data_IF_316251727793
#
_entry.id   IF_316251727793
#
_cell.length_a   1.000
_cell.length_b   1.000
_cell.length_c   1.000
_cell.angle_alpha   90.00
_cell.angle_beta   90.00
_cell.angle_gamma   90.00
#
_symmetry.space_group_name_H-M   'P 1'
#
loop_
_entity.id
_entity.type
_entity.pdbx_description
1 polymer ?
#
# COMPACT_ATOMS: atom_id res chain seq x y z
N UNK A 1 -7.40 8.39 10.01
CA UNK A 1 -7.55 6.98 9.62
C UNK A 1 -8.19 5.86 10.30
N UNK A 2 -8.66 5.72 12.00
CA UNK A 2 -9.24 4.68 12.20
C UNK A 2 -10.54 4.05 11.78
N UNK A 3 -11.32 5.10 11.47
CA UNK A 3 -12.58 5.33 10.08
C UNK A 3 -12.22 4.38 8.92
N UNK A 4 -11.49 5.27 8.49
CA UNK A 4 -10.51 4.56 6.80
C UNK A 4 -10.89 2.76 7.43
N UNK A 5 -9.86 2.29 8.60
CA UNK A 5 -9.18 1.25 8.99
C UNK A 5 -10.66 0.21 9.01
N UNK A 6 -11.41 0.83 9.84
CA UNK A 6 -12.75 0.23 10.67
C UNK A 6 -13.64 -0.49 9.15
N UNK A 7 -13.69 0.13 8.16
CA UNK A 7 -14.06 0.07 6.81
C UNK A 7 -13.53 -1.39 6.38
N UNK A 8 -12.32 -1.68 6.27
CA UNK A 8 -11.76 -2.38 5.95
C UNK A 8 -12.42 -4.31 5.88
N UNK A 9 -12.03 -5.16 5.14
CA UNK A 9 -11.91 -6.60 5.54
C UNK A 9 -11.93 -7.18 6.98
N UNK A 10 -10.15 -6.87 7.21
CA UNK A 10 -9.89 -7.40 8.15
C UNK A 10 -10.33 -6.70 9.51
N UNK A 11 -10.61 -5.74 9.74
CA UNK A 11 -11.35 -5.16 10.88
C UNK A 11 -12.93 -5.72 11.00
N UNK A 12 -13.51 -5.72 9.99
CA UNK A 12 -15.06 -6.71 9.91
C UNK A 12 -14.90 -8.08 9.96
N UNK A 13 -13.80 -8.55 9.74
CA UNK A 13 -13.75 -9.93 9.81
C UNK A 13 -13.23 -10.27 11.42
N UNK A 14 -12.10 -10.02 12.31
CA UNK A 14 -12.22 -10.02 13.53
C UNK A 14 -12.62 -9.36 14.50
N UNK A 15 -13.48 -8.37 14.61
CA UNK A 15 -14.53 -7.45 15.54
C UNK A 15 -15.36 -8.76 15.96
N UNK A 16 -16.37 -8.83 14.86
CA UNK A 16 -17.25 -10.09 15.13
C UNK A 16 -16.83 -11.20 15.80
N UNK A 17 -15.69 -11.83 15.08
CA UNK A 17 -15.09 -13.10 15.98
C UNK A 17 -14.71 -12.81 17.63
N UNK A 18 -14.13 -12.09 17.76
CA UNK A 18 -13.77 -11.61 19.47
C UNK A 18 -15.29 -11.59 20.16
N UNK A 19 -16.54 -11.32 19.65
CA UNK A 19 -17.53 -11.18 20.25
C UNK A 19 -18.32 -13.30 20.44
N UNK A 20 -17.72 -13.54 19.42
CA UNK A 20 -18.15 -14.94 19.61
C UNK A 20 -17.76 -16.38 19.85
N UNK A 21 -15.97 -15.65 20.30
CA UNK A 21 -14.73 -16.84 20.63
C UNK A 21 -14.18 -17.86 19.87
N UNK A 22 -15.01 -17.25 18.17
CA UNK A 22 -14.68 -18.05 17.26
C UNK A 22 -13.74 -17.19 16.15
N UNK A 23 -11.95 -17.11 16.75
CA UNK A 23 -10.70 -16.34 16.21
C UNK A 23 -9.96 -17.76 15.66
N UNK A 24 -9.54 -17.58 14.36
CA UNK A 24 -8.56 -18.29 13.66
C UNK A 24 -7.46 -18.03 14.86
N UNK A 25 -6.72 -19.37 14.84
CA UNK A 25 -5.29 -19.45 15.78
C UNK A 25 -4.25 -18.33 15.07
N UNK A 26 -4.23 -18.28 14.06
CA UNK A 26 -3.30 -17.46 12.67
C UNK A 26 -3.98 -16.94 12.13
N UNK A 27 -4.25 -15.75 11.57
CA UNK A 27 -4.65 -14.63 10.36
C UNK A 27 -3.56 -14.14 10.00
N UNK A 28 -3.63 -13.90 8.69
CA UNK A 28 -2.33 -13.16 7.86
C UNK A 28 -2.93 -12.19 7.23
N UNK A 29 -3.08 -10.95 7.77
CA UNK A 29 -3.44 -9.42 6.86
C UNK A 29 -2.65 -9.38 5.42
N UNK A 30 -3.06 -9.37 4.60
CA UNK A 30 -2.33 -8.74 3.67
C UNK A 30 -3.07 -7.31 3.08
N UNK A 31 -2.31 -6.65 3.24
CA UNK A 31 -2.46 -4.77 2.78
C UNK A 31 -1.38 -4.07 2.49
N UNK A 32 -1.53 -3.83 1.06
CA UNK A 32 -0.58 -3.07 -0.04
C UNK A 32 0.35 -1.89 0.73
N UNK A 33 -0.22 -1.06 1.70
CA UNK A 33 -0.08 -0.08 2.50
C UNK A 33 0.78 -0.13 3.35
N UNK A 34 2.07 -0.26 3.22
CA UNK A 34 3.11 -1.05 4.52
C UNK A 34 3.48 0.47 5.29
N UNK A 35 3.07 1.34 5.20
CA UNK A 35 3.72 2.65 6.14
C UNK A 35 1.94 2.67 6.95
N UNK A 36 1.54 2.11 6.86
CA UNK A 36 -0.15 1.79 7.54
C UNK A 36 -0.37 0.67 8.04
N UNK A 37 0.34 -0.39 7.68
CA UNK A 37 0.26 -1.54 8.11
C UNK A 37 0.17 -2.29 9.65
N UNK A 38 0.97 -1.79 10.32
CA UNK A 38 1.12 -1.62 11.90
C UNK A 38 -0.32 -0.92 12.25
N UNK A 39 -0.27 0.31 11.82
CA UNK A 39 -1.61 0.81 12.43
C UNK A 39 -3.04 0.32 12.15
N UNK A 40 -3.09 -0.31 11.13
CA UNK A 40 -4.26 -1.24 10.89
C UNK A 40 -4.10 -2.46 11.28
N UNK A 41 -3.19 -3.40 11.86
CA UNK A 41 -2.66 -4.34 13.11
C UNK A 41 -3.05 -3.93 13.98
N UNK A 42 -3.03 -2.70 14.75
CA UNK A 42 -3.02 -2.28 16.32
C UNK A 42 -4.84 -2.38 16.09
N UNK A 43 -5.39 -1.92 15.07
CA UNK A 43 -6.83 -1.69 15.01
C UNK A 43 -7.80 -3.50 15.38
N UNK A 44 -6.74 -3.82 14.58
CA UNK A 44 -7.59 -5.38 14.62
C UNK A 44 -7.27 -6.05 15.85
N UNK A 45 -5.79 -5.39 16.78
CA UNK A 45 -5.67 -6.47 17.88
C UNK A 45 -6.88 -5.49 18.96
N UNK A 46 -6.80 -4.69 19.00
CA UNK A 46 -7.75 -3.44 19.56
C UNK A 46 -9.79 -4.41 19.63
N UNK A 47 -9.94 -4.76 18.43
CA UNK A 47 -10.89 -5.16 17.98
C UNK A 47 -11.22 -6.68 18.52
N UNK A 48 -9.86 -6.85 18.29
CA UNK A 48 -9.50 -8.73 18.75
C UNK A 48 -9.91 -8.94 20.80
N UNK A 49 -9.58 -8.04 21.08
CA UNK A 49 -9.38 -7.64 22.35
C UNK A 49 -10.98 -7.25 22.89
N UNK A 50 -12.11 -6.94 22.15
CA UNK A 50 -13.06 -6.18 22.36
C UNK A 50 -12.58 -4.52 23.29
N UNK A 51 -12.10 -4.44 22.69
CA UNK A 51 -11.26 -3.36 23.69
C UNK A 51 -12.75 -2.00 23.18
N UNK A 52 -13.05 -1.18 23.97
CA UNK A 52 -14.07 0.14 23.96
C UNK A 52 -12.98 1.32 23.70
N UNK A 53 -13.30 2.02 22.68
CA UNK A 53 -12.95 3.12 22.76
C UNK A 53 -12.83 4.01 23.67
N UNK A 54 -11.33 4.63 24.03
CA UNK A 54 -11.06 5.36 25.18
C UNK A 54 -10.43 4.42 26.06
N UNK A 55 -10.82 3.12 26.44
CA UNK A 55 -10.49 2.47 27.70
C UNK A 55 -9.61 1.97 27.77
N UNK A 56 -8.73 1.70 29.19
CA UNK A 56 -6.97 1.44 29.52
C UNK A 56 -6.64 0.10 28.64
N UNK A 57 -7.41 -0.74 28.38
CA UNK A 57 -6.75 -2.09 27.42
C UNK A 57 -6.81 -1.39 25.89
N UNK A 58 -7.64 -0.51 24.99
CA UNK A 58 -7.29 -0.03 24.01
C UNK A 58 -5.96 1.31 24.29
N UNK A 59 -5.63 1.96 25.07
CA UNK A 59 -4.72 2.86 25.11
C UNK A 59 -3.20 2.14 25.13
N UNK A 60 -3.09 0.64 25.97
CA UNK A 60 -2.42 0.05 26.42
C UNK A 60 -1.88 -0.83 24.89
N UNK A 61 -3.13 -1.19 24.17
CA UNK A 61 -3.20 -1.74 22.76
C UNK A 61 -2.36 -0.89 22.22
N UNK A 62 -3.02 0.74 22.07
CA UNK A 62 -2.51 1.45 20.90
C UNK A 62 -0.85 2.02 21.07
N UNK A 63 -0.77 1.16 22.78
CA UNK A 63 1.22 2.04 22.83
C UNK A 63 1.98 0.97 23.22
N UNK A 64 1.28 -0.06 22.19
CA UNK A 64 1.91 -1.59 22.40
C UNK A 64 2.72 -2.04 23.48
N UNK A 65 1.68 -1.79 24.64
CA UNK A 65 2.57 -1.82 26.05
C UNK A 65 1.18 -2.28 27.04
N UNK A 66 0.26 -3.51 26.42
CA UNK A 66 -0.55 -4.27 27.30
C UNK A 66 0.16 -5.87 27.00
N UNK A 67 -0.27 -6.09 28.47
CA UNK A 67 1.02 -7.34 28.63
C UNK A 67 0.58 -8.66 27.86
N UNK A 68 -0.98 -8.90 27.59
CA UNK A 68 -0.97 -10.02 26.86
C UNK A 68 -1.38 -9.91 25.38
N UNK A 69 -0.96 -8.37 24.43
CA UNK A 69 -0.78 -8.51 23.01
C UNK A 69 0.45 -7.35 22.77
N UNK A 70 1.52 -8.63 22.43
CA UNK A 70 3.04 -8.23 22.36
C UNK A 70 3.33 -8.01 20.22
N UNK A 71 3.96 -7.18 20.24
CA UNK A 71 4.44 -6.70 18.78
C UNK A 71 5.75 -7.11 18.56
N UNK A 72 5.92 -7.84 17.36
CA UNK A 72 7.05 -7.94 16.89
C UNK A 72 7.27 -7.75 15.74
N UNK A 73 8.60 -6.90 15.01
CA UNK A 73 9.36 -6.93 16.11
C UNK A 73 9.03 -5.49 16.21
N UNK A 74 9.87 -5.04 17.40
CA UNK A 74 9.99 -3.45 17.96
C UNK A 74 10.12 -2.39 16.74
N UNK A 75 8.69 -1.10 17.00
CA UNK A 75 9.01 -0.38 15.51
C UNK A 75 10.57 -0.24 15.35
N UNK A 76 10.52 -0.50 13.69
CA UNK A 76 11.21 0.55 13.01
C UNK A 76 12.18 -1.07 12.89
N UNK A 77 12.29 -2.15 13.42
CA UNK A 77 13.72 -3.11 13.76
C UNK A 77 12.79 -4.18 12.83
N UNK A 78 13.69 -5.01 12.33
CA UNK A 78 13.27 -6.66 11.59
C UNK A 78 13.29 -7.39 12.86
N UNK A 79 11.90 -8.25 12.07
CA UNK A 79 12.04 -9.83 12.95
C UNK A 79 13.16 -10.67 13.09
N UNK A 80 14.30 -11.52 13.75
CA UNK A 80 15.46 -11.58 13.39
C UNK A 80 15.25 -13.04 14.19
N UNK A 81 15.89 -14.32 13.92
CA UNK A 81 16.46 -15.28 14.91
C UNK A 81 15.74 -15.45 16.41
N UNK A 82 16.43 -14.71 16.62
CA UNK A 82 16.69 -14.41 18.03
C UNK A 82 15.37 -13.63 18.42
N UNK A 83 14.48 -12.71 17.97
CA UNK A 83 13.32 -12.35 18.11
C UNK A 83 12.71 -13.42 18.16
N UNK A 84 12.71 -13.80 16.93
CA UNK A 84 11.41 -15.28 16.74
C UNK A 84 11.39 -16.64 18.15
N UNK A 85 12.85 -16.80 18.46
CA UNK A 85 13.34 -17.49 19.84
C UNK A 85 12.55 -16.74 21.25
N UNK A 86 12.76 -15.47 20.91
CA UNK A 86 12.06 -14.65 22.10
C UNK A 86 10.42 -14.73 21.86
N UNK A 87 9.50 -14.33 20.66
CA UNK A 87 8.53 -15.09 20.86
C UNK A 87 7.78 -16.37 20.99
N UNK A 88 8.71 -17.15 20.81
CA UNK A 88 8.58 -18.30 21.09
C UNK A 88 8.45 -18.94 22.32
N UNK A 89 9.14 -18.04 22.95
CA UNK A 89 9.25 -18.59 24.66
C UNK A 89 8.23 -17.67 25.14
N UNK A 90 7.86 -16.51 24.88
CA UNK A 90 6.78 -15.75 25.51
C UNK A 90 5.45 -16.59 25.26
N UNK A 91 5.52 -17.01 23.88
CA UNK A 91 4.15 -17.82 24.03
C UNK A 91 3.76 -19.26 24.28
N UNK A 92 4.62 -19.51 25.32
CA UNK A 92 5.15 -21.03 26.32
C UNK A 92 4.19 -20.21 27.35
N UNK A 93 3.93 -18.38 27.85
CA UNK A 93 3.62 -18.22 29.06
C UNK A 93 2.00 -17.70 28.72
N UNK A 94 1.78 -18.55 29.87
CA UNK A 94 -0.09 -17.97 29.99
C UNK A 94 -0.34 -16.54 29.65
N UNK A 95 -1.44 -15.93 29.99
CA UNK A 95 -1.83 -14.31 29.31
C UNK A 95 -1.84 -13.98 31.02
N UNK A 96 -1.75 -12.98 31.22
CA UNK A 96 -1.38 -12.15 32.06
C UNK A 96 -2.48 -11.31 33.10
N UNK A 97 -3.45 -10.54 32.08
CA UNK A 97 -4.76 -9.90 32.93
C UNK A 97 -6.06 -10.77 31.71
N UNK A 98 -5.47 -11.33 30.64
CA UNK A 98 -6.87 -11.98 29.87
C UNK A 98 -6.54 -13.44 30.24
N UNK A 99 -7.46 -14.12 28.96
CA UNK A 99 -8.18 -15.29 28.82
C UNK A 99 -7.06 -15.75 27.38
N UNK A 100 -6.69 -14.79 26.73
CA UNK A 100 -6.23 -14.82 25.52
C UNK A 100 -4.95 -13.73 25.38
N UNK A 101 -3.80 -14.16 24.49
CA UNK A 101 -2.88 -13.75 24.44
C UNK A 101 -2.23 -13.40 22.66
N UNK A 102 -2.31 -12.30 22.56
CA UNK A 102 -1.95 -12.04 20.58
C UNK A 102 -0.64 -11.68 20.47
N UNK A 103 -0.30 -12.57 19.51
CA UNK A 103 1.33 -11.86 18.81
C UNK A 103 1.03 -10.74 17.32
N UNK A 104 0.94 -9.91 17.54
CA UNK A 104 1.42 -9.15 16.15
C UNK A 104 2.28 -9.07 15.46
N UNK A 105 2.38 -9.63 14.39
CA UNK A 105 3.32 -9.71 13.50
C UNK A 105 3.84 -8.65 12.24
N UNK A 106 4.22 -7.99 12.44
CA UNK A 106 4.28 -6.13 11.26
C UNK A 106 5.10 -6.90 10.78
N UNK A 107 4.98 -6.26 9.24
CA UNK A 107 5.79 -6.24 8.63
C UNK A 107 6.68 -7.38 7.84
N UNK A 108 5.50 -8.40 8.01
CA UNK A 108 5.97 -10.33 7.89
C UNK A 108 6.42 -10.22 6.26
N UNK A 109 6.28 -9.48 5.47
CA UNK A 109 7.22 -9.47 3.90
C UNK A 109 8.72 -9.30 4.09
N UNK A 110 9.14 -8.76 5.47
CA UNK A 110 10.63 -8.40 5.91
C UNK A 110 11.41 -9.61 6.36
N UNK A 111 10.72 -10.42 6.91
CA UNK A 111 11.07 -11.67 7.79
C UNK A 111 11.54 -12.76 6.91
N UNK A 112 12.57 -13.05 7.09
CA UNK A 112 13.49 -14.13 6.34
C UNK A 112 13.24 -15.50 6.13
N UNK A 113 13.16 -16.46 4.95
CA UNK A 113 12.47 -17.59 4.47
C UNK A 113 13.10 -18.58 6.37
N UNK A 114 14.01 -18.37 6.56
CA UNK A 114 14.65 -18.89 7.68
C UNK A 114 14.12 -19.13 9.08
N UNK A 115 13.58 -17.63 9.46
CA UNK A 115 12.91 -16.84 10.43
C UNK A 115 11.49 -17.54 10.19
N UNK A 116 10.93 -17.49 9.07
CA UNK A 116 9.44 -17.83 8.74
C UNK A 116 9.23 -19.20 8.91
N UNK A 117 10.40 -20.19 8.43
CA UNK A 117 10.51 -21.49 8.99
C UNK A 117 10.28 -21.95 10.60
N UNK A 118 11.20 -20.91 10.85
CA UNK A 118 11.77 -21.40 12.39
C UNK A 118 10.16 -20.97 13.66
N UNK A 119 9.39 -20.27 12.59
CA UNK A 119 7.74 -20.20 13.24
C UNK A 119 6.80 -21.02 13.05
N UNK A 120 7.07 -22.03 12.12
CA UNK A 120 6.14 -22.61 11.52
C UNK A 120 5.67 -23.62 12.60
N UNK A 121 5.93 -24.73 13.57
CA UNK A 121 5.41 -25.10 14.62
C UNK A 121 4.96 -24.42 15.23
N UNK A 122 4.71 -23.31 15.74
CA UNK A 122 4.29 -22.41 16.40
C UNK A 122 2.79 -21.77 16.28
N UNK A 123 2.90 -21.49 14.59
CA UNK A 123 1.67 -21.21 14.21
C UNK A 123 0.82 -22.44 13.65
N UNK A 124 1.49 -23.65 13.82
CA UNK A 124 0.90 -24.37 13.22
C UNK A 124 -0.08 -25.32 14.51
N UNK A 125 0.69 -25.53 15.81
CA UNK A 125 -0.12 -26.06 16.97
C UNK A 125 0.60 -25.08 18.16
N UNK A 126 -0.58 -23.83 18.15
CA UNK A 126 -0.24 -22.58 18.87
C UNK A 126 -0.56 -23.39 20.53
N UNK A 127 -0.03 -22.86 21.62
CA UNK A 127 -1.10 -22.54 22.94
C UNK A 127 -2.34 -22.65 22.70
N UNK A 128 -3.46 -23.14 23.43
CA UNK A 128 -4.91 -22.70 23.80
C UNK A 128 -5.20 -21.64 23.27
N UNK A 129 -4.44 -20.90 24.60
CA UNK A 129 -4.67 -19.03 24.75
C UNK A 129 -4.20 -18.34 23.48
N UNK A 130 -3.36 -18.38 22.82
CA UNK A 130 -2.18 -17.83 21.69
C UNK A 130 -2.59 -17.88 20.43
N UNK A 131 -2.65 -16.75 19.83
CA UNK A 131 -3.42 -16.02 18.93
C UNK A 131 -1.81 -15.44 18.21
N UNK A 132 -2.07 -15.69 17.03
CA UNK A 132 -1.40 -14.74 16.00
C UNK A 132 -1.96 -14.01 14.64
N UNK A 133 -1.56 -12.68 14.78
CA UNK A 133 -1.75 -11.74 13.86
C UNK A 133 -0.77 -11.16 12.89
N UNK A 134 -0.42 -11.79 11.76
CA UNK A 134 0.76 -11.29 10.75
C UNK A 134 0.11 -10.13 9.97
N UNK A 135 0.75 -9.39 9.33
CA UNK A 135 0.32 -8.69 8.18
C UNK A 135 1.52 -9.05 7.30
N UNK A 136 1.70 -8.69 5.98
CA UNK A 136 2.12 -8.26 4.90
C UNK A 136 1.64 -7.94 3.63
N UNK A 137 2.57 -7.00 3.31
CA UNK A 137 2.21 -5.96 2.02
C UNK A 137 1.67 -6.35 0.64
N UNK A 138 2.34 -7.82 0.65
CA UNK A 138 2.29 -8.81 -0.57
C UNK A 138 2.52 -10.33 -0.08
N UNK A 139 1.57 -11.53 -1.40
CA UNK A 139 1.48 -12.94 -0.19
C UNK A 139 2.42 -13.55 -1.31
N UNK A 140 3.34 -12.88 -1.96
CA UNK A 140 4.46 -14.04 -2.44
C UNK A 140 5.47 -13.60 -1.77
N UNK A 141 6.02 -12.63 -0.90
CA UNK A 141 6.73 -12.45 0.25
C UNK A 141 6.57 -13.59 1.49
N UNK A 142 5.35 -14.15 1.54
CA UNK A 142 5.41 -15.34 2.39
C UNK A 142 5.41 -16.69 2.49
N UNK A 143 5.89 -17.63 2.66
CA UNK A 143 6.51 -18.34 2.36
C UNK A 143 5.01 -19.39 1.95
N UNK A 144 5.04 -20.40 1.02
CA UNK A 144 3.76 -21.11 0.66
C UNK A 144 3.10 -22.05 1.93
N UNK A 145 4.47 -22.76 2.56
CA UNK A 145 4.44 -23.43 4.26
C UNK A 145 3.71 -22.65 4.98
N UNK A 146 3.94 -21.03 5.08
CA UNK A 146 3.14 -20.25 6.38
C UNK A 146 1.39 -19.77 5.76
N UNK A 147 1.63 -19.57 4.71
CA UNK A 147 0.09 -19.34 3.44
C UNK A 147 -0.56 -20.17 3.78
N UNK A 148 -0.19 -21.77 4.10
CA UNK A 148 -1.38 -22.78 3.88
C UNK A 148 -1.96 -23.24 5.35
N UNK A 149 -1.14 -22.03 6.55
CA UNK A 149 -1.70 -22.71 7.79
C UNK A 149 -2.31 -21.26 8.10
N UNK A 150 -2.63 -19.85 7.42
CA UNK A 150 -3.39 -19.07 7.56
C UNK A 150 -4.61 -18.72 7.36
N UNK A 151 -5.54 -18.39 8.38
CA UNK A 151 -6.70 -17.68 7.37
C UNK A 151 -6.28 -16.09 6.68
N UNK A 152 -6.37 -16.08 6.01
CA UNK A 152 -6.20 -15.02 4.68
C UNK A 152 -7.09 -14.14 4.67
N UNK A 153 -6.45 -12.66 4.81
CA UNK A 153 -8.05 -11.56 4.83
C UNK A 153 -7.07 -10.56 3.82
N UNK A 154 -7.28 -10.68 2.74
CA UNK A 154 -7.34 -9.78 1.90
C UNK A 154 -8.15 -8.30 2.07
N UNK A 155 -6.87 -7.10 2.13
CA UNK A 155 -7.33 -6.36 2.44
C UNK A 155 -7.02 -4.95 0.75
N UNK A 156 -8.28 -5.05 0.04
CA UNK A 156 -8.10 -4.35 -1.42
C UNK A 156 -7.56 -2.95 -1.03
N UNK A 157 -7.44 -2.59 -2.26
CA UNK A 157 -7.25 -1.17 -2.31
C UNK A 157 -8.27 -0.11 -1.93
N UNK A 158 -8.11 0.74 -1.37
CA UNK A 158 -9.61 1.78 -0.79
C UNK A 158 -9.97 2.64 -2.10
N UNK A 159 -11.74 2.77 -1.94
CA UNK A 159 -11.89 3.35 -3.05
C UNK A 159 -11.12 5.14 -3.20
N UNK A 160 -11.45 5.71 -4.18
CA UNK A 160 -10.92 6.88 -4.29
C UNK A 160 -11.60 7.88 -3.33
N UNK A 161 -12.90 8.05 -3.32
CA UNK A 161 -13.57 9.14 -2.40
C UNK A 161 -13.50 8.70 -1.16
N UNK A 162 -13.18 7.59 -0.65
CA UNK A 162 -12.43 7.07 0.56
C UNK A 162 -11.14 7.80 1.49
N UNK A 163 -10.51 7.67 0.30
CA UNK A 163 -9.14 8.14 0.30
C UNK A 163 -9.26 9.70 0.26
N UNK A 164 -10.02 10.01 -0.52
CA UNK A 164 -10.28 12.17 -0.73
C UNK A 164 -10.76 12.23 0.72
N UNK A 165 -11.81 11.72 1.19
CA UNK A 165 -12.45 11.94 2.44
C UNK A 165 -11.70 11.93 3.63
N UNK A 166 -10.51 10.92 3.33
CA UNK A 166 -9.46 10.62 4.83
C UNK A 166 -8.45 11.46 4.42
N UNK A 167 -8.16 11.67 3.47
CA UNK A 167 -7.16 13.37 3.31
C UNK A 167 -7.59 14.66 3.89
N UNK A 168 -8.63 14.77 3.42
CA UNK A 168 -9.39 16.18 3.95
C UNK A 168 -9.63 16.42 5.43
N UNK A 169 -9.72 14.85 6.39
CA UNK A 169 -10.07 14.64 7.53
C UNK A 169 -8.54 15.24 8.22
N UNK A 170 -7.71 14.64 7.60
CA UNK A 170 -6.06 15.00 8.28
C UNK A 170 -5.72 16.38 7.60
N UNK A 171 -5.75 16.23 6.80
CA UNK A 171 -4.89 17.62 6.23
C UNK A 171 -6.22 19.27 6.17
N UNK A 172 -7.62 18.70 5.92
CA UNK A 172 -8.25 19.98 5.71
C UNK A 172 -8.28 20.10 4.65
N UNK A 173 -9.27 20.89 4.08
CA UNK A 173 -9.64 21.05 2.58
C UNK A 173 -8.56 21.65 1.03
N UNK A 174 -7.17 21.40 0.88
CA UNK A 174 -6.07 21.32 0.73
C UNK A 174 -6.07 21.43 -0.86
N UNK A 175 -5.83 21.83 -1.98
CA UNK A 175 -5.63 21.86 -3.13
C UNK A 175 -4.78 20.59 -3.25
N UNK A 176 -5.21 19.60 -4.57
CA UNK A 176 -4.37 18.55 -4.69
C UNK A 176 -5.36 17.03 -4.31
N UNK A 177 -5.99 17.19 -3.79
CA UNK A 177 -6.75 16.12 -2.71
C UNK A 177 -7.46 15.47 -3.56
N UNK A 178 -8.29 15.57 -4.62
CA UNK A 178 -8.64 15.03 -6.06
C UNK A 178 -7.55 14.06 -6.19
N UNK A 179 -6.78 14.81 -6.90
CA UNK A 179 -5.52 14.08 -8.14
C UNK A 179 -4.72 13.49 -6.75
N UNK A 180 -4.58 13.59 -5.95
CA UNK A 180 -3.73 12.55 -5.15
C UNK A 180 -4.28 11.41 -4.98
N UNK A 181 -5.57 11.51 -4.52
CA UNK A 181 -6.74 9.84 -4.53
C UNK A 181 -6.58 9.61 -5.39
N UNK A 182 -7.00 10.28 -6.76
CA UNK A 182 -7.33 9.32 -8.52
C UNK A 182 -5.93 8.89 -8.76
N UNK A 183 -4.23 9.26 -8.12
CA UNK A 183 -3.52 8.98 -8.73
C UNK A 183 -3.15 7.81 -7.38
N UNK A 184 -3.30 7.50 -6.47
CA UNK A 184 -2.67 6.69 -5.70
C UNK A 184 -2.73 5.48 -5.83
N UNK A 185 -3.86 5.02 -6.46
CA UNK A 185 -4.07 3.63 -6.66
C UNK A 185 -5.17 3.14 -5.61
N UNK A 186 -5.11 3.74 -4.65
CA UNK A 186 -6.43 3.10 -3.74
C UNK A 186 -5.23 3.12 -2.29
N UNK A 187 -3.58 3.40 -2.57
CA UNK A 187 -2.79 3.02 -1.31
C UNK A 187 -2.79 4.46 -0.64
N UNK A 188 -2.77 4.73 0.68
CA UNK A 188 -3.33 6.40 1.27
C UNK A 188 -1.86 6.80 1.51
N UNK A 189 -0.96 6.27 1.87
CA UNK A 189 0.47 6.56 1.95
C UNK A 189 1.05 7.25 0.61
N UNK A 190 0.64 6.99 -0.32
CA UNK A 190 0.83 7.31 -1.56
C UNK A 190 0.21 8.44 -2.01
N UNK A 191 -0.93 8.82 -1.47
CA UNK A 191 -1.92 9.69 -1.65
C UNK A 191 -1.08 11.11 -0.72
N UNK A 192 -0.73 10.18 0.30
CA UNK A 192 0.34 11.50 1.08
C UNK A 192 1.33 11.73 0.50
N UNK A 193 2.16 11.01 -0.27
CA UNK A 193 3.11 11.45 -1.12
C UNK A 193 3.05 12.44 -1.76
N UNK A 194 1.95 11.91 -2.55
CA UNK A 194 1.29 12.65 -4.09
C UNK A 194 1.17 14.55 -3.48
N UNK A 195 0.37 14.54 -2.21
CA UNK A 195 -0.08 15.50 -1.80
C UNK A 195 0.84 16.11 -0.83
N UNK A 196 1.69 15.98 -0.59
CA UNK A 196 3.01 16.64 0.25
C UNK A 196 4.06 16.83 -0.96
N UNK A 197 4.11 16.63 -2.09
CA UNK A 197 4.80 17.14 -2.87
C UNK A 197 3.87 18.29 -3.47
N UNK A 198 2.79 19.24 -2.99
CA UNK A 198 2.52 19.94 -3.91
C UNK A 198 2.44 20.36 -5.44
N UNK A 199 1.58 18.79 -5.76
CA UNK A 199 2.03 18.54 -7.46
C UNK A 199 3.20 18.91 -8.19
N UNK A 200 4.25 18.79 -7.38
CA UNK A 200 5.67 18.14 -8.27
C UNK A 200 5.49 16.88 -9.32
N UNK A 201 5.19 15.59 -8.58
CA UNK A 201 4.87 14.92 -9.52
C UNK A 201 4.06 14.87 -10.86
N UNK A 202 2.97 15.63 -10.65
CA UNK A 202 2.41 15.96 -11.88
C UNK A 202 2.71 16.68 -12.98
N UNK A 203 3.24 17.94 -12.55
CA UNK A 203 4.55 18.58 -13.14
C UNK A 203 5.45 18.02 -13.84
N UNK A 204 6.14 16.79 -12.78
CA UNK A 204 6.96 16.49 -13.61
C UNK A 204 6.54 15.58 -15.12
N UNK A 205 5.47 14.96 -14.54
CA UNK A 205 4.66 14.03 -15.31
C UNK A 205 4.27 14.58 -17.02
N UNK A 206 4.20 16.13 -17.01
CA UNK A 206 3.01 16.86 -17.99
C UNK A 206 4.62 16.85 -19.05
N UNK A 207 5.92 17.24 -18.06
CA UNK A 207 6.72 17.69 -18.80
C UNK A 207 7.48 16.26 -19.67
N UNK A 208 7.99 15.38 -18.69
CA UNK A 208 8.06 14.04 -19.13
C UNK A 208 7.13 14.22 -20.49
N UNK A 209 6.20 14.40 -20.69
CA UNK A 209 5.45 13.75 -22.39
C UNK A 209 5.28 15.06 -23.17
N UNK A 210 6.12 16.18 -22.90
CA UNK A 210 6.14 17.60 -23.55
C UNK A 210 7.63 18.22 -23.98
N UNK A 211 8.36 17.59 -23.24
CA UNK A 211 9.69 18.20 -23.11
C UNK A 211 10.86 17.58 -24.13
N UNK A 212 11.45 18.86 -24.88
CA UNK A 212 11.95 18.31 -25.79
C UNK A 212 13.25 17.38 -25.49
N UNK A 213 14.37 17.92 -24.21
CA UNK A 213 15.16 17.22 -23.09
C UNK A 213 14.72 15.69 -22.39
N UNK A 214 14.45 15.00 -23.26
CA UNK A 214 14.04 13.64 -22.37
C UNK A 214 15.00 13.22 -21.61
N UNK A 215 16.34 13.17 -21.48
CA UNK A 215 16.97 12.72 -20.84
C UNK A 215 17.16 13.69 -19.84
N UNK A 216 17.35 14.86 -19.43
CA UNK A 216 17.19 15.51 -18.84
C UNK A 216 15.93 15.62 -17.44
N UNK A 217 14.85 15.13 -17.91
CA UNK A 217 13.52 14.68 -17.24
C UNK A 217 13.93 13.66 -16.75
N UNK A 218 14.23 12.45 -17.63
CA UNK A 218 14.28 11.19 -17.09
C UNK A 218 15.88 10.98 -15.34
N UNK A 219 16.43 12.15 -15.69
CA UNK A 219 17.20 12.09 -14.68
C UNK A 219 16.42 12.81 -13.29
N UNK A 220 15.82 14.07 -13.83
CA UNK A 220 14.95 14.22 -12.62
C UNK A 220 14.02 13.44 -12.48
N UNK A 221 13.65 12.17 -13.17
CA UNK A 221 12.35 11.24 -12.37
C UNK A 221 13.40 10.57 -11.32
N UNK A 222 14.95 10.06 -11.46
CA UNK A 222 15.42 9.58 -10.80
C UNK A 222 15.74 10.23 -9.66
N UNK A 223 15.81 10.98 -9.47
CA UNK A 223 15.96 11.99 -7.96
C UNK A 223 14.34 12.28 -7.53
N UNK A 224 13.69 11.73 -7.90
CA UNK A 224 11.93 12.56 -7.59
C UNK A 224 11.67 11.42 -6.02
N UNK A 225 10.94 12.07 -5.73
CA UNK A 225 10.45 10.94 -4.52
C UNK A 225 9.85 9.79 -4.81
N UNK A 226 10.35 8.86 -4.14
CA UNK A 226 10.14 7.08 -4.89
C UNK A 226 8.76 7.03 -4.33
N UNK A 227 7.95 6.47 -6.03
CA UNK A 227 6.35 6.09 -5.67
C UNK A 227 5.77 7.49 -6.16
N UNK A 228 6.23 8.59 -6.26
CA UNK A 228 5.44 9.26 -6.43
C UNK A 228 5.28 9.50 -8.49
N UNK A 229 6.48 9.79 -9.23
CA UNK A 229 6.39 9.79 -10.86
C UNK A 229 5.27 8.91 -11.38
N UNK A 230 5.43 7.88 -11.32
CA UNK A 230 4.76 6.65 -11.85
C UNK A 230 3.00 6.74 -11.98
N UNK A 231 2.52 6.85 -10.72
CA UNK A 231 0.94 7.04 -9.99
C UNK A 231 0.66 8.54 -10.95
N UNK A 232 1.52 9.79 -10.87
CA UNK A 232 1.07 10.92 -10.97
C UNK A 232 1.03 10.38 -13.08
N UNK A 233 1.92 9.90 -13.46
CA UNK A 233 2.05 9.81 -14.91
C UNK A 233 0.63 8.69 -15.81
N UNK A 234 0.65 7.73 -14.75
CA UNK A 234 -0.47 7.62 -15.34
C UNK A 234 -1.84 8.20 -14.69
N UNK A 235 -2.57 8.64 -14.03
CA UNK A 235 -3.31 9.78 -14.20
C UNK A 235 -3.04 10.73 -15.61
N UNK A 236 -2.02 11.60 -15.58
CA UNK A 236 -1.92 12.39 -16.64
C UNK A 236 -2.45 11.23 -18.29
N UNK A 237 -1.98 10.15 -18.25
CA UNK A 237 -1.99 9.38 -19.42
C UNK A 237 -3.30 9.35 -19.73
N UNK A 238 -3.79 8.75 -18.44
CA UNK A 238 -5.40 8.28 -18.49
C UNK A 238 -5.96 9.54 -18.84
N UNK A 239 -6.08 10.69 -18.39
CA UNK A 239 -6.76 11.59 -18.78
C UNK A 239 -6.62 12.49 -20.15
N UNK A 240 -5.15 12.62 -20.26
CA UNK A 240 -4.95 12.63 -21.83
C UNK A 240 -6.05 11.54 -23.11
N UNK A 241 -6.01 10.58 -22.84
CA UNK A 241 -6.95 9.37 -23.80
C UNK A 241 -8.13 9.86 -23.15
N UNK A 242 -8.96 9.81 -21.80
CA UNK A 242 -10.42 10.78 -22.18
C UNK A 242 -10.57 11.83 -22.97
N UNK A 243 -9.30 12.93 -22.74
CA UNK A 243 -9.80 13.92 -23.82
C UNK A 243 -9.55 14.15 -25.33
N UNK A 244 -8.28 13.04 -25.68
CA UNK A 244 -8.38 12.16 -26.62
C UNK A 244 -9.50 11.74 -27.34
N UNK A 245 -10.26 11.34 -26.48
CA UNK A 245 -11.43 10.21 -26.97
C UNK A 245 -12.94 11.27 -26.51
N UNK A 246 -13.05 12.71 -26.48
CA UNK A 246 -13.81 13.25 -26.85
C UNK A 246 -14.65 13.41 -25.01
N UNK A 247 -14.15 12.26 -24.25
CA UNK A 247 -15.21 12.12 -22.67
C UNK A 247 -13.93 12.76 -21.56
N UNK A 248 -14.09 14.17 -22.03
CA UNK A 248 -13.20 15.08 -21.08
C UNK A 248 -13.82 15.54 -19.92
N UNK A 249 -15.28 15.22 -19.86
CA UNK A 249 -15.84 15.35 -18.45
C UNK A 249 -15.46 14.57 -17.31
N UNK A 250 -14.94 13.37 -17.55
CA UNK A 250 -14.82 12.56 -16.97
C UNK A 250 -13.34 12.52 -16.05
N UNK A 251 -12.27 13.67 -16.58
CA UNK A 251 -10.94 13.86 -16.65
C UNK A 251 -10.82 14.61 -14.72
N UNK A 252 -10.23 14.14 -14.22
CA UNK A 252 -9.95 14.42 -12.94
C UNK A 252 -8.72 15.83 -12.99
N UNK A 253 -7.69 15.97 -13.95
CA UNK A 253 -6.51 17.02 -14.45
C UNK A 253 -7.90 17.93 -15.49
N UNK A 254 -7.82 18.55 -15.16
CA UNK A 254 -8.16 20.25 -16.03
C UNK A 254 -7.75 21.12 -17.07
N UNK A 255 -6.66 21.03 -16.37
CA UNK A 255 -5.59 21.90 -17.24
C UNK A 255 -5.20 22.26 -18.31
N UNK A 256 -5.14 23.15 -19.02
CA UNK A 256 -4.48 23.73 -19.93
C UNK A 256 -3.69 22.83 -20.79
N UNK A 257 -2.43 22.05 -20.20
CA UNK A 257 -1.51 21.67 -20.85
C UNK A 257 -2.09 19.97 -20.77
N UNK A 258 -2.85 19.37 -20.18
CA UNK A 258 -3.39 18.01 -20.25
C UNK A 258 -4.87 18.34 -21.79
N UNK A 259 -5.40 18.98 -22.12
CA UNK A 259 -5.42 19.24 -23.10
C UNK A 259 -4.53 19.31 -24.16
N UNK A 260 -3.94 20.06 -24.21
CA UNK A 260 -2.82 20.43 -24.81
C UNK A 260 -1.87 18.81 -25.67
N UNK A 261 -1.72 18.41 -24.85
CA UNK A 261 -1.02 17.24 -25.05
C UNK A 261 -1.91 16.34 -25.86
N UNK A 262 -3.46 15.91 -25.26
CA UNK A 262 -4.62 15.54 -25.72
C UNK A 262 -4.67 15.59 -27.55
N UNK A 263 -4.54 16.81 -27.91
CA UNK A 263 -4.67 17.30 -28.91
C UNK A 263 -3.57 17.09 -29.91
N UNK A 264 -2.41 16.15 -29.40
CA UNK A 264 -1.13 15.77 -30.34
C UNK A 264 -0.80 14.60 -29.96
N UNK A 265 -1.83 13.75 -28.98
CA UNK A 265 -1.60 12.19 -28.38
C UNK A 265 -2.63 11.43 -28.78
N UNK A 266 -2.86 10.89 -29.88
CA UNK A 266 -4.27 10.05 -29.79
C UNK A 266 -4.18 9.17 -29.04
N UNK A 267 -5.61 8.85 -28.37
CA UNK A 267 -6.15 7.97 -27.32
C UNK A 267 -4.97 6.64 -28.01
N UNK A 268 -4.87 6.15 -28.14
CA UNK A 268 -4.67 4.70 -28.35
C UNK A 268 -2.90 4.80 -28.12
N UNK A 269 -1.93 5.63 -28.45
CA UNK A 269 -1.24 5.91 -27.86
C UNK A 269 -1.09 6.25 -26.16
N UNK A 270 -2.40 6.88 -25.99
CA UNK A 270 -1.97 7.28 -24.50
C UNK A 270 -2.10 6.22 -23.62
N UNK A 271 -3.55 5.24 -24.29
CA UNK A 271 -3.57 3.77 -23.55
C UNK A 271 -2.37 2.50 -23.52
N UNK A 272 -2.02 2.95 -24.97
CA UNK A 272 -0.42 1.95 -25.24
C UNK A 272 0.59 2.24 -23.83
N UNK A 273 0.94 4.07 -23.52
CA UNK A 273 1.73 4.50 -23.07
C UNK A 273 1.61 4.24 -21.44
N UNK A 274 0.27 4.29 -21.24
CA UNK A 274 -0.25 3.29 -19.70
C UNK A 274 0.06 1.95 -19.46
N UNK A 275 0.05 1.01 -20.52
CA UNK A 275 0.76 -0.33 -20.03
C UNK A 275 2.03 -0.12 -20.07
N UNK A 276 2.67 0.50 -20.77
CA UNK A 276 3.96 0.61 -20.65
C UNK A 276 4.96 1.57 -19.61
N UNK A 277 3.93 2.25 -18.51
CA UNK A 277 3.88 2.64 -17.30
C UNK A 277 3.99 2.00 -15.99
N UNK A 278 2.72 0.75 -16.40
CA UNK A 278 2.47 0.06 -15.70
C UNK A 278 3.93 -1.24 -15.94
N UNK A 279 4.10 -1.61 -17.11
CA UNK A 279 5.31 -2.12 -16.92
C UNK A 279 6.50 -1.72 -16.56
N UNK A 280 6.77 -0.37 -16.51
CA UNK A 280 8.27 0.34 -15.93
C UNK A 280 8.11 0.31 -14.07
N UNK A 281 6.94 0.66 -13.43
CA UNK A 281 6.71 0.21 -11.79
C UNK A 281 6.82 -1.04 -12.01
N UNK A 282 6.55 -1.74 -12.41
CA UNK A 282 7.09 -3.53 -12.02
C UNK A 282 8.97 -3.53 -12.17
N UNK A 283 9.33 -2.84 -13.16
CA UNK A 283 10.54 -3.12 -13.34
C UNK A 283 11.48 -2.46 -12.30
N UNK A 284 10.42 -1.20 -11.87
CA UNK A 284 11.54 -0.59 -10.15
C UNK A 284 10.90 -1.25 -9.19
N UNK A 285 9.62 -1.84 -8.93
CA UNK A 285 9.98 -3.13 -7.98
C UNK A 285 10.77 -3.86 -8.04
N UNK A 286 11.44 -4.45 -8.63
CA UNK A 286 12.48 -5.25 -8.89
C UNK A 286 13.55 -4.62 -9.01
N UNK A 287 14.15 -3.39 -8.51
CA UNK A 287 15.38 -2.58 -8.05
C UNK A 287 15.37 -2.13 -9.41
N UNK A 288 14.52 -1.78 -10.67
CA UNK A 288 15.68 -0.79 -11.96
C UNK A 288 15.81 0.46 -11.05
N UNK A 289 16.86 1.03 -12.10
CA UNK A 289 17.00 2.22 -12.00
C UNK A 289 15.77 3.05 -12.42
N UNK A 290 15.44 4.06 -12.02
CA UNK A 290 13.97 4.90 -12.02
C UNK A 290 14.23 5.79 -13.41
N UNK A 291 15.58 6.33 -13.46
CA UNK A 291 15.99 7.11 -14.54
C UNK A 291 16.09 6.67 -15.85
N UNK A 292 16.59 5.30 -16.07
CA UNK A 292 16.55 3.98 -16.89
C UNK A 292 15.27 3.74 -17.48
N UNK A 293 14.29 3.04 -16.45
CA UNK A 293 13.02 2.80 -16.95
C UNK A 293 12.03 4.07 -16.99
N UNK A 294 12.27 5.01 -16.70
CA UNK A 294 11.63 6.45 -17.70
C UNK A 294 12.19 6.40 -18.78
N UNK A 295 13.33 6.17 -19.46
CA UNK A 295 14.13 6.64 -20.47
C UNK A 295 13.71 5.32 -21.60
N UNK A 296 13.28 4.50 -20.95
CA UNK A 296 12.96 2.76 -21.71
C UNK A 296 11.78 3.53 -22.00
N UNK A 297 10.62 3.83 -21.25
CA UNK A 297 9.34 4.36 -21.04
C UNK A 297 9.18 5.17 -21.82
N UNK A 298 10.07 5.91 -22.50
CA UNK A 298 10.01 7.45 -23.05
C UNK A 298 10.34 7.11 -24.56
N UNK A 299 10.87 6.59 -24.76
CA UNK A 299 11.84 5.66 -25.97
C UNK A 299 10.33 4.74 -26.68
N UNK A 300 9.83 3.75 -25.81
CA UNK A 300 8.35 2.59 -26.18
C UNK A 300 7.11 3.76 -26.56
N UNK A 301 6.74 5.23 -26.08
CA UNK A 301 5.84 5.98 -26.31
C UNK A 301 6.68 6.56 -27.80
N UNK A 302 7.82 7.19 -27.82
CA UNK A 302 8.25 7.72 -28.85
C UNK A 302 7.89 7.10 -29.94
N UNK A 303 8.08 5.63 -30.00
CA UNK A 303 7.96 4.31 -30.93
C UNK A 303 6.73 4.17 -31.04
N UNK A 304 5.77 4.54 -30.63
CA UNK A 304 4.29 4.24 -30.58
C UNK A 304 3.68 5.24 -31.05
N UNK A 305 3.97 5.97 -30.97
CA UNK A 305 3.39 7.68 -31.62
C UNK A 305 4.13 7.53 -33.24
N UNK A 306 4.96 6.90 -33.55
CA UNK A 306 5.51 6.78 -34.96
C UNK A 306 4.83 5.74 -35.72
N UNK A 307 4.70 5.22 -34.70
CA UNK A 307 3.58 3.93 -35.67
C UNK A 307 2.21 4.45 -36.15
N UNK A 308 1.29 4.95 -34.86
CA UNK A 308 0.60 5.64 -34.88
C UNK A 308 0.64 6.30 -36.58
N UNK A 309 1.52 7.62 -36.53
CA UNK A 309 1.66 8.43 -37.40
C UNK A 309 1.80 7.91 -38.95
N UNK A 310 2.53 6.76 -38.85
CA UNK A 310 2.32 5.78 -40.34
C UNK A 310 0.71 5.34 -41.11
N UNK A 311 -0.11 4.97 -40.01
CA UNK A 311 -1.22 4.56 -39.76
C UNK A 311 -2.60 5.38 -39.97
N UNK A 312 -2.40 6.92 -39.95
CA UNK A 312 -3.36 7.83 -40.16
C UNK A 312 -2.83 8.50 -41.11
#
# INVERSE_FOLDING_TARGET
MRELFSSTTAYRTIAPGAQRDAQAHFTLVLFPDGRYLRDLLTLCAEAFFGAAEGSRVQKLIAAESYADCLFYPARGAKLTADGAADLIGESALRPVEGSKKLFVLDAFQTVTPLVQNKLLKILEEPPESVYFLAGATAEHTVLPTVLSRADKIAVPPFPEEAIAAALRRKYGDVPGIAEAAAACGGIFSAAEDLLEGGGAAFRLAVRFLTEADTVRVCREVGDAPKGTFLPALRLVLRDVAMYAAGQGQYAVLREKEIKTIAARMPAGVAIAALRFAASAEREIQFNANPAQAALTLALRIAKEREIWQKLS
#
